data_IF_147614678490
#
_entry.id   IF_147614678490
#
_cell.length_a   1.000
_cell.length_b   1.000
_cell.length_c   1.000
_cell.angle_alpha   90.00
_cell.angle_beta   90.00
_cell.angle_gamma   90.00
#
_symmetry.space_group_name_H-M   'P 1'
#
loop_
_entity.id
_entity.type
_entity.pdbx_description
1 polymer ?
#
# COMPACT_ATOMS: atom_id res chain seq x y z
N UNK A 1 -16.08 -20.97 6.36
CA UNK A 1 -15.81 -20.24 6.95
C UNK A 1 -16.19 -18.67 5.93
N UNK A 2 -16.32 -17.59 6.18
CA UNK A 2 -16.01 -16.28 5.53
C UNK A 2 -14.61 -15.69 5.64
N UNK A 3 -14.02 -15.43 4.73
CA UNK A 3 -12.73 -15.37 4.81
C UNK A 3 -12.47 -13.37 4.21
N UNK A 4 -11.86 -12.68 4.69
CA UNK A 4 -11.11 -11.30 4.31
C UNK A 4 -10.36 -10.88 3.21
N UNK A 5 -10.51 -10.52 1.86
CA UNK A 5 -9.06 -9.86 1.52
C UNK A 5 -9.35 -8.40 1.53
N UNK A 6 -7.83 -7.82 1.68
CA UNK A 6 -7.37 -6.43 1.46
C UNK A 6 -7.70 -6.09 0.03
N UNK A 7 -8.59 -5.13 0.19
CA UNK A 7 -8.48 -4.43 -1.56
C UNK A 7 -7.20 -3.70 -1.31
N UNK A 8 -6.83 -3.27 -2.52
CA UNK A 8 -5.74 -2.55 -2.65
C UNK A 8 -5.21 -1.91 -3.89
N UNK A 9 -5.91 -1.29 -4.67
CA UNK A 9 -6.05 -0.82 -5.60
C UNK A 9 -5.44 0.74 -5.41
N UNK A 10 -3.94 0.93 -5.26
CA UNK A 10 -3.24 2.11 -4.47
C UNK A 10 -1.96 1.69 -4.46
N UNK A 11 -1.38 3.02 -4.28
CA UNK A 11 -0.31 3.01 -4.10
C UNK A 11 0.98 1.93 -3.30
N UNK A 12 1.51 1.05 -3.61
CA UNK A 12 2.41 0.07 -2.97
C UNK A 12 3.39 0.71 -1.96
N UNK A 13 3.31 2.11 -2.01
CA UNK A 13 3.79 2.43 -0.39
C UNK A 13 2.80 2.86 0.69
N UNK A 14 2.30 3.72 1.11
CA UNK A 14 1.54 4.14 2.37
C UNK A 14 0.31 3.22 2.37
N UNK A 15 -0.29 2.93 1.19
CA UNK A 15 -1.46 1.66 1.04
C UNK A 15 -1.30 0.48 1.56
N UNK A 16 -0.24 0.11 1.02
CA UNK A 16 0.31 -1.28 1.03
C UNK A 16 0.58 -1.53 2.45
N UNK A 17 1.50 -0.12 2.75
CA UNK A 17 1.96 -0.75 4.57
C UNK A 17 0.48 -1.00 5.26
N UNK A 18 -0.11 0.04 5.23
CA UNK A 18 -1.16 0.03 6.05
C UNK A 18 -2.15 -0.80 5.85
N UNK A 19 -2.29 -1.72 4.79
CA UNK A 19 -2.58 -3.11 4.50
C UNK A 19 -2.16 -4.18 5.28
N UNK A 20 -0.83 -4.36 5.14
CA UNK A 20 0.06 -5.09 5.63
C UNK A 20 -0.27 -4.99 7.06
N UNK A 21 -0.13 -4.06 7.82
CA UNK A 21 -0.20 -3.60 9.29
C UNK A 21 -1.67 -4.19 9.77
N UNK A 22 -2.61 -4.28 9.00
CA UNK A 22 -3.70 -4.61 9.42
C UNK A 22 -4.05 -5.60 9.02
N UNK A 23 -3.87 -6.54 7.85
CA UNK A 23 -3.58 -7.88 7.72
C UNK A 23 -2.97 -8.85 9.34
N UNK A 24 -2.06 -8.31 9.25
CA UNK A 24 -1.03 -9.22 10.58
C UNK A 24 -1.84 -9.18 11.72
N UNK A 25 -3.02 -8.46 12.00
CA UNK A 25 -4.12 -9.10 13.15
C UNK A 25 -5.22 -9.60 12.62
N UNK A 26 -5.73 -9.36 11.32
CA UNK A 26 -6.73 -10.14 11.01
C UNK A 26 -7.09 -12.32 11.27
N UNK A 27 -7.59 -12.71 12.10
CA UNK A 27 -7.99 -14.00 11.86
C UNK A 27 -7.98 -14.97 10.62
N UNK A 28 -8.67 -14.09 10.34
CA UNK A 28 -9.56 -15.19 8.69
C UNK A 28 -9.12 -14.27 7.55
N UNK A 29 -7.84 -13.86 7.67
CA UNK A 29 -6.98 -13.42 6.17
C UNK A 29 -6.91 -14.02 5.17
N UNK A 30 -7.70 -14.08 3.99
CA UNK A 30 -7.16 -14.47 2.50
C UNK A 30 -6.22 -13.79 1.90
N UNK A 31 -5.54 -12.41 1.89
CA UNK A 31 -4.58 -11.89 1.70
C UNK A 31 -4.20 -10.46 1.11
N UNK A 32 -3.99 -9.61 1.22
CA UNK A 32 -3.49 -8.57 0.68
C UNK A 32 -3.54 -8.16 -0.51
N UNK A 33 -4.50 -7.69 -1.63
CA UNK A 33 -3.62 -6.99 -3.26
C UNK A 33 -2.21 -6.45 -3.10
N UNK A 34 -1.86 -6.84 -4.17
CA UNK A 34 -0.54 -6.33 -4.87
C UNK A 34 -0.41 -6.04 -6.03
N UNK A 35 0.03 -5.02 -6.37
CA UNK A 35 0.02 -4.68 -7.62
C UNK A 35 1.34 -4.14 -8.10
N UNK A 36 2.50 -5.17 -8.91
CA UNK A 36 3.70 -5.03 -9.22
C UNK A 36 3.80 -3.38 -10.09
N UNK A 37 2.73 -2.97 -10.70
CA UNK A 37 3.03 -2.04 -11.95
C UNK A 37 2.50 -0.60 -11.16
N UNK A 38 2.22 -0.61 -9.88
CA UNK A 38 2.64 0.69 -9.31
C UNK A 38 3.37 1.00 -8.35
N UNK A 39 4.38 -0.27 -7.51
CA UNK A 39 5.48 0.16 -7.08
C UNK A 39 6.96 1.18 -7.82
N UNK A 40 7.17 1.26 -8.89
CA UNK A 40 8.05 2.07 -9.70
C UNK A 40 7.14 3.48 -9.57
N UNK A 41 6.02 3.86 -9.41
CA UNK A 41 5.50 4.90 -8.95
C UNK A 41 5.63 5.40 -7.47
N UNK A 42 5.58 4.53 -6.69
CA UNK A 42 5.81 4.50 -5.04
C UNK A 42 6.55 5.03 -4.88
N UNK A 43 8.16 4.20 -5.26
CA UNK A 43 8.99 4.00 -5.24
C UNK A 43 9.99 5.77 -5.23
N UNK A 44 8.86 6.42 -5.95
CA UNK A 44 10.02 7.96 -6.24
C UNK A 44 9.43 9.08 -5.38
N UNK A 45 8.52 8.64 -4.33
CA UNK A 45 8.54 9.09 -2.81
C UNK A 45 8.93 8.72 -1.93
N UNK A 46 8.31 7.56 -1.92
CA UNK A 46 8.69 6.35 -0.54
C UNK A 46 9.25 5.59 -0.14
N UNK A 47 9.93 5.62 0.52
CA UNK A 47 10.80 5.01 1.45
C UNK A 47 10.53 3.75 2.02
N UNK A 48 10.19 2.60 2.03
CA UNK A 48 9.92 0.95 2.55
C UNK A 48 10.85 0.68 2.84
N UNK A 49 10.50 0.50 4.57
CA UNK A 49 11.81 -0.13 5.41
C UNK A 49 10.97 -1.70 5.67
N UNK A 50 10.06 -2.12 4.78
CA UNK A 50 9.33 -3.78 4.97
C UNK A 50 10.07 -4.00 3.31
N UNK A 51 10.31 -5.74 3.28
CA UNK A 51 10.31 -6.36 2.11
C UNK A 51 9.67 -7.52 1.73
N UNK A 52 9.51 -7.11 0.29
CA UNK A 52 8.52 -8.71 -0.16
C UNK A 52 9.46 -10.13 0.20
N UNK A 53 9.12 -10.95 1.01
CA UNK A 53 10.14 -11.80 1.11
C UNK A 53 9.96 -12.95 0.32
N UNK A 54 10.13 -14.49 0.78
CA UNK A 54 9.91 -15.90 0.02
C UNK A 54 8.16 -16.28 0.14
N UNK A 55 8.14 -16.93 -0.84
CA UNK A 55 6.52 -17.22 -0.84
C UNK A 55 5.22 -16.32 -0.47
N UNK A 56 5.40 -15.13 -1.12
CA UNK A 56 4.48 -13.96 -1.25
C UNK A 56 4.37 -13.48 -0.16
N UNK A 57 4.73 -13.61 0.60
CA UNK A 57 4.67 -13.16 2.05
C UNK A 57 5.53 -11.14 1.90
N UNK A 58 4.28 -10.72 3.61
CA UNK A 58 5.55 -9.40 3.76
C UNK A 58 6.33 -9.34 5.07
N UNK A 59 7.20 -9.14 5.26
CA UNK A 59 7.80 -8.96 6.58
C UNK A 59 7.82 -7.64 7.16
N UNK A 60 7.01 -7.60 7.98
CA UNK A 60 7.16 -5.95 8.61
C UNK A 60 8.07 -5.63 9.30
N UNK A 61 8.46 -4.72 9.29
CA UNK A 61 9.40 -3.99 10.19
C UNK A 61 9.20 -3.22 11.40
N UNK A 62 10.47 -3.00 12.00
CA UNK A 62 9.94 -2.81 13.10
C UNK A 62 10.36 -0.98 13.73
N UNK A 63 9.91 0.08 12.36
CA UNK A 63 9.66 1.09 12.32
C UNK A 63 8.84 1.46 13.06
N UNK A 64 8.33 2.74 13.92
CA UNK A 64 7.27 3.16 14.22
C UNK A 64 6.41 3.78 13.16
N UNK A 65 5.00 3.85 13.47
CA UNK A 65 3.91 3.79 12.33
C UNK A 65 4.01 2.37 11.58
N UNK A 66 3.70 3.08 10.45
CA UNK A 66 3.30 2.40 9.08
C UNK A 66 4.87 1.64 8.31
N UNK A 67 6.01 2.26 9.40
CA UNK A 67 7.29 2.05 8.47
C UNK A 67 7.70 2.08 6.95
N UNK A 68 6.99 3.67 6.94
CA UNK A 68 7.42 4.73 5.56
C UNK A 68 7.50 5.60 5.80
N UNK A 69 8.72 6.18 5.01
CA UNK A 69 9.00 7.34 4.82
C UNK A 69 8.80 8.32 3.81
N UNK A 70 8.71 9.30 3.55
CA UNK A 70 7.92 9.93 2.51
C UNK A 70 8.99 11.28 2.17
N UNK A 71 9.69 11.14 0.90
CA UNK A 71 10.55 12.06 0.38
C UNK A 71 9.37 13.27 -0.07
N UNK A 72 9.48 14.30 0.79
CA UNK A 72 8.06 15.30 0.35
C UNK A 72 8.97 16.38 -0.48
N UNK A 73 10.09 16.18 -0.75
CA UNK A 73 10.55 17.11 -1.97
C UNK A 73 10.58 16.43 -2.97
N UNK A 74 10.74 15.23 -3.22
CA UNK A 74 10.15 14.75 -4.41
C UNK A 74 8.79 13.87 -4.98
N UNK A 75 7.63 14.22 -3.74
CA UNK A 75 6.21 14.30 -3.74
C UNK A 75 6.11 15.26 -4.39
N UNK A 76 6.91 16.80 -4.37
CA UNK A 76 6.24 17.75 -4.32
C UNK A 76 6.39 18.09 -5.84
N UNK A 77 7.02 17.28 -6.51
CA UNK A 77 7.40 17.28 -7.79
C UNK A 77 5.79 16.91 -9.04
N UNK A 78 5.03 16.46 -8.28
CA UNK A 78 3.83 15.71 -8.92
C UNK A 78 2.67 16.69 -8.17
N UNK A 79 2.55 17.37 -9.70
CA UNK A 79 1.10 18.51 -9.15
C UNK A 79 -0.21 17.18 -9.19
N UNK A 80 -1.31 17.53 -8.14
CA UNK A 80 -2.20 17.01 -7.76
C UNK A 80 -2.68 17.19 -9.71
N UNK A 81 -3.63 16.08 -9.89
CA UNK A 81 -4.50 15.78 -10.69
C UNK A 81 -5.92 14.88 -10.24
N UNK A 82 -7.15 15.81 -10.65
CA UNK A 82 -7.86 15.63 -9.81
C UNK A 82 -8.77 14.28 -10.57
N UNK A 83 -9.08 13.32 -9.95
CA UNK A 83 -9.63 11.75 -10.50
C UNK A 83 -11.07 12.31 -11.49
N UNK A 84 -11.20 11.33 -12.54
CA UNK A 84 -12.08 11.44 -13.18
C UNK A 84 -13.49 11.73 -12.59
N UNK A 85 -14.54 12.06 -12.69
CA UNK A 85 -15.84 12.72 -11.96
C UNK A 85 -16.30 11.27 -11.79
N UNK A 86 -17.06 10.48 -10.92
CA UNK A 86 -17.60 9.77 -10.84
C UNK A 86 -19.40 9.35 -10.61
N UNK A 87 -19.83 10.23 -11.32
CA UNK A 87 -21.54 10.45 -10.74
C UNK A 87 -22.16 9.42 -9.96
N UNK A 88 -22.90 9.14 -9.26
CA UNK A 88 -23.46 8.42 -8.84
C UNK A 88 -24.63 8.50 -9.81
N UNK A 89 -24.82 6.97 -10.11
CA UNK A 89 -26.57 6.95 -10.92
C UNK A 89 -27.35 7.29 -10.41
N UNK A 90 -28.34 8.26 -11.46
CA UNK A 90 -29.50 8.79 -10.72
C UNK A 90 -30.54 7.44 -10.57
#
# INVERSE_FOLDING_TARGET
SCQMAIHNFNTMGLGLAASLHIAAIIPNLAGVEYFPRFQAASDQFCVLHWQHGEDHAFKLCDKPGLGVTVDESALNRFEHQPGPARPWPD
#
